data_IF_401078080043
#
_entry.id   IF_401078080043
#
_cell.length_a   1.000
_cell.length_b   1.000
_cell.length_c   1.000
_cell.angle_alpha   90.00
_cell.angle_beta   90.00
_cell.angle_gamma   90.00
#
_symmetry.space_group_name_H-M   'P 1'
#
loop_
_entity.id
_entity.type
_entity.pdbx_description
1 polymer ?
#
# COMPACT_ATOMS: atom_id res chain seq x y z
N UNK A 1 -16.53 -5.97 29.30
CA UNK A 1 -15.06 -6.70 29.07
C UNK A 1 -14.50 -6.52 27.82
N UNK A 2 -12.79 -6.35 27.86
CA UNK A 2 -12.59 -5.70 26.27
C UNK A 2 -12.74 -6.95 24.97
N UNK A 3 -13.03 -6.40 24.25
CA UNK A 3 -13.56 -6.90 23.08
C UNK A 3 -12.10 -7.23 22.36
N UNK A 4 -11.75 -8.60 21.94
CA UNK A 4 -10.66 -8.61 21.23
C UNK A 4 -10.93 -8.26 19.85
N UNK A 5 -9.43 -7.45 19.36
CA UNK A 5 -9.18 -6.62 18.43
C UNK A 5 -8.20 -7.63 17.50
N UNK A 6 -8.15 -7.35 16.18
CA UNK A 6 -7.00 -7.84 15.16
C UNK A 6 -6.15 -6.92 15.34
N UNK A 7 -5.13 -6.35 16.09
CA UNK A 7 -3.74 -5.18 15.98
C UNK A 7 -3.93 -4.36 14.52
N UNK A 8 -3.66 -4.97 13.60
CA UNK A 8 -3.33 -4.73 12.29
C UNK A 8 -5.00 -4.60 11.63
N UNK A 9 -5.88 -5.16 11.64
CA UNK A 9 -7.13 -5.22 10.64
C UNK A 9 -8.44 -4.52 11.31
N UNK A 10 -8.34 -4.19 12.43
CA UNK A 10 -9.56 -3.53 13.22
C UNK A 10 -10.67 -4.56 13.46
N UNK A 11 -10.57 -6.05 13.15
CA UNK A 11 -11.58 -7.07 13.04
C UNK A 11 -12.12 -7.05 14.70
N UNK A 12 -13.72 -7.42 14.94
CA UNK A 12 -13.67 -7.61 16.52
C UNK A 12 -14.73 -8.77 16.31
N UNK A 13 -14.59 -9.73 17.28
CA UNK A 13 -15.82 -10.20 17.38
C UNK A 13 -17.02 -9.90 18.29
N UNK A 14 -17.84 -9.88 18.10
CA UNK A 14 -18.93 -9.74 19.28
C UNK A 14 -19.06 -10.95 20.17
N UNK A 15 -18.80 -10.71 21.40
CA UNK A 15 -19.22 -11.08 22.14
C UNK A 15 -20.52 -12.00 22.23
N UNK A 16 -20.89 -12.97 23.15
CA UNK A 16 -22.52 -13.49 23.23
C UNK A 16 -23.30 -12.31 23.94
N UNK A 17 -24.48 -11.97 23.37
CA UNK A 17 -24.96 -10.41 23.78
C UNK A 17 -24.86 -9.07 23.56
N UNK A 18 -23.77 -8.98 22.59
CA UNK A 18 -23.12 -8.01 22.62
C UNK A 18 -23.73 -7.50 21.23
N UNK A 19 -23.84 -6.01 20.81
CA UNK A 19 -24.77 -5.25 20.03
C UNK A 19 -26.04 -5.16 19.78
N UNK A 20 -27.29 -5.46 20.39
CA UNK A 20 -28.70 -5.75 20.45
C UNK A 20 -28.85 -4.37 19.65
N UNK A 21 -29.54 -4.73 18.75
CA UNK A 21 -30.16 -3.44 17.75
C UNK A 21 -29.27 -2.78 16.95
N UNK A 22 -28.21 -2.96 17.03
CA UNK A 22 -27.00 -2.36 15.90
C UNK A 22 -26.79 -2.88 14.88
N UNK A 23 -27.50 -4.11 13.99
CA UNK A 23 -27.10 -4.88 13.28
C UNK A 23 -27.27 -3.66 11.79
N UNK A 24 -26.46 -3.94 10.82
CA UNK A 24 -26.13 -3.11 9.68
C UNK A 24 -26.03 -1.40 9.85
N UNK A 25 -26.08 -0.92 11.05
CA UNK A 25 -25.07 0.13 11.30
C UNK A 25 -23.96 0.34 11.88
N UNK A 26 -23.92 -1.24 12.75
CA UNK A 26 -22.28 -1.35 13.15
C UNK A 26 -21.60 -2.78 12.76
N UNK A 27 -23.07 -3.89 12.56
CA UNK A 27 -22.51 -5.49 12.29
C UNK A 27 -22.33 -5.84 10.99
N UNK A 28 -22.29 -4.61 9.89
CA UNK A 28 -21.65 -5.44 8.57
C UNK A 28 -20.58 -3.84 8.81
N UNK A 29 -19.19 -4.40 9.30
CA UNK A 29 -18.04 -3.37 9.59
C UNK A 29 -17.65 -2.24 9.00
N UNK A 30 -18.07 -1.34 9.19
CA UNK A 30 -17.26 0.17 8.06
C UNK A 30 -15.97 0.15 7.76
N UNK A 31 -15.24 -1.09 8.37
CA UNK A 31 -13.80 -1.31 8.18
C UNK A 31 -13.67 -1.73 6.96
N UNK A 32 -15.31 -2.77 6.49
CA UNK A 32 -14.59 -3.45 5.14
C UNK A 32 -14.82 -2.56 4.08
N UNK A 33 -15.31 -1.27 4.26
CA UNK A 33 -14.82 -0.26 3.33
C UNK A 33 -13.59 -0.25 2.62
N UNK A 34 -12.54 -0.71 3.77
CA UNK A 34 -11.16 -0.32 3.48
C UNK A 34 -10.52 -1.32 2.57
N UNK A 35 -11.16 -2.81 2.63
CA UNK A 35 -10.65 -3.67 2.01
C UNK A 35 -11.53 -3.68 0.61
N UNK A 36 -12.59 -3.14 0.63
CA UNK A 36 -12.78 -2.70 -1.08
C UNK A 36 -12.95 -1.84 -1.60
N UNK A 37 -12.08 -0.54 -1.09
CA UNK A 37 -11.75 0.54 -1.61
C UNK A 37 -10.25 1.19 -2.32
N UNK A 38 -10.31 1.53 -3.57
CA UNK A 38 -10.22 2.33 -4.28
C UNK A 38 -9.53 3.20 -4.25
N UNK A 39 -8.48 4.17 -3.85
CA UNK A 39 -8.05 5.48 -3.65
C UNK A 39 -7.53 5.72 -4.44
N UNK A 40 -7.10 7.35 -5.00
CA UNK A 40 -6.82 7.65 -6.12
C UNK A 40 -5.78 9.16 -5.48
N UNK A 41 -4.85 9.03 -5.99
CA UNK A 41 -3.20 9.79 -5.42
C UNK A 41 -2.78 10.70 -6.89
N UNK A 42 -2.76 11.83 -6.65
CA UNK A 42 -1.76 12.79 -7.08
C UNK A 42 -0.82 12.67 -7.28
N UNK A 43 0.29 12.38 -8.25
CA UNK A 43 1.54 12.46 -8.12
C UNK A 43 2.49 13.48 -9.10
N UNK A 44 3.68 13.80 -8.85
CA UNK A 44 4.05 15.06 -9.28
C UNK A 44 5.52 14.93 -9.53
N UNK A 45 6.12 15.54 -8.66
CA UNK A 45 7.48 16.21 -8.24
C UNK A 45 8.23 15.96 -6.80
N UNK A 46 6.98 16.02 -5.75
CA UNK A 46 7.20 16.04 -4.73
C UNK A 46 7.01 14.35 -3.92
N UNK A 47 7.98 14.09 -2.58
CA UNK A 47 7.53 12.99 -2.04
C UNK A 47 6.12 12.84 -1.56
N UNK A 48 5.62 11.75 -1.02
CA UNK A 48 4.16 11.46 -1.18
C UNK A 48 4.09 10.59 0.66
N UNK A 49 3.86 11.01 1.32
CA UNK A 49 3.49 10.33 2.52
C UNK A 49 2.16 9.93 3.03
N UNK A 50 1.22 8.41 2.66
CA UNK A 50 0.14 8.74 2.40
C UNK A 50 -0.27 8.75 4.31
N UNK A 51 -1.43 9.14 4.13
CA UNK A 51 -2.26 9.41 5.68
C UNK A 51 -2.64 7.99 6.05
N UNK A 52 -2.21 7.98 7.76
CA UNK A 52 -3.25 6.78 8.43
C UNK A 52 -3.78 7.80 9.47
N UNK A 53 -4.61 7.03 10.07
CA UNK A 53 -5.83 7.92 11.25
C UNK A 53 -4.77 8.05 12.51
N UNK A 54 -4.37 8.98 12.87
CA UNK A 54 -4.10 9.83 14.35
C UNK A 54 -3.80 8.34 15.20
N UNK A 55 -2.91 8.03 15.32
CA UNK A 55 -2.66 6.75 16.71
C UNK A 55 -3.30 5.66 16.09
N UNK A 56 -2.95 4.88 15.45
CA UNK A 56 -3.48 3.91 14.57
C UNK A 56 -3.90 2.84 15.55
N UNK A 57 -5.06 2.71 16.47
CA UNK A 57 -5.57 1.52 17.07
C UNK A 57 -6.45 0.86 16.28
N UNK A 58 -6.54 -0.35 16.29
CA UNK A 58 -7.30 -1.42 15.25
C UNK A 58 -8.65 -1.39 16.01
N UNK A 59 -9.43 -0.22 15.27
CA UNK A 59 -10.54 0.17 16.47
C UNK A 59 -11.56 1.01 15.04
N UNK A 60 -12.70 0.60 14.88
CA UNK A 60 -13.80 1.41 14.10
C UNK A 60 -13.87 2.58 13.58
N UNK A 61 -13.12 3.81 13.50
CA UNK A 61 -13.52 4.99 13.01
C UNK A 61 -13.87 5.31 11.63
N UNK A 62 -14.00 6.77 11.64
CA UNK A 62 -14.52 7.45 10.51
C UNK A 62 -13.87 6.87 9.51
N UNK A 63 -14.23 6.02 8.39
CA UNK A 63 -13.60 5.74 6.89
C UNK A 63 -12.06 5.73 6.79
N UNK A 64 -11.92 4.62 5.59
CA UNK A 64 -10.24 4.32 5.21
C UNK A 64 -9.75 5.61 4.72
N UNK A 65 -8.53 5.68 5.48
CA UNK A 65 -7.51 6.86 5.16
C UNK A 65 -6.69 6.33 3.83
N UNK A 66 -5.91 6.74 3.03
CA UNK A 66 -5.38 6.77 1.67
C UNK A 66 -4.43 4.87 1.86
N UNK A 67 -3.81 4.90 3.23
CA UNK A 67 -2.99 4.02 3.78
C UNK A 67 -3.61 3.07 3.89
N UNK A 68 -5.07 2.72 4.28
CA UNK A 68 -6.09 1.62 4.47
C UNK A 68 -6.76 0.88 3.88
N UNK A 69 -6.86 1.26 2.15
CA UNK A 69 -7.26 0.88 1.07
C UNK A 69 -6.39 -0.14 0.50
N UNK A 70 -6.89 -1.49 0.44
CA UNK A 70 -6.42 -2.61 -0.33
C UNK A 70 -5.61 -1.97 -1.75
N UNK A 71 -6.31 -1.23 -2.74
CA UNK A 71 -5.75 -0.58 -4.04
C UNK A 71 -5.22 1.11 -3.57
N UNK A 72 -4.47 1.70 -4.08
CA UNK A 72 -3.47 2.56 -4.19
C UNK A 72 -3.30 2.78 -5.78
N UNK A 73 -4.29 3.95 -6.35
CA UNK A 73 -3.83 4.55 -7.90
C UNK A 73 -3.19 5.78 -7.60
N UNK A 74 -2.23 5.83 -8.32
CA UNK A 74 -1.51 6.68 -8.73
C UNK A 74 -1.21 7.29 -10.11
N UNK A 75 -2.26 8.69 -10.14
CA UNK A 75 -1.93 9.56 -11.11
C UNK A 75 -1.38 10.67 -11.41
N UNK A 76 -1.63 11.38 -12.52
CA UNK A 76 -0.43 12.50 -12.33
C UNK A 76 0.83 12.60 -13.90
N UNK A 77 1.17 13.67 -14.52
CA UNK A 77 2.53 13.75 -14.90
C UNK A 77 4.00 13.74 -13.69
N UNK A 78 4.68 12.71 -13.89
CA UNK A 78 5.79 12.35 -12.78
C UNK A 78 7.01 13.74 -14.02
N UNK A 79 7.76 14.75 -13.23
CA UNK A 79 8.79 15.73 -13.88
C UNK A 79 10.18 15.21 -13.01
N UNK A 80 9.94 14.07 -12.35
CA UNK A 80 11.04 13.13 -11.55
C UNK A 80 10.22 12.18 -10.83
N UNK A 81 11.41 11.15 -10.53
CA UNK A 81 10.92 9.78 -9.58
C UNK A 81 10.72 10.11 -8.22
N UNK A 82 9.27 9.64 -8.01
CA UNK A 82 8.83 10.33 -6.73
C UNK A 82 8.75 8.51 -5.81
N UNK A 83 9.29 9.45 -4.26
CA UNK A 83 9.21 8.42 -3.22
C UNK A 83 7.50 8.92 -2.55
N UNK A 84 6.96 7.16 -2.48
CA UNK A 84 5.69 6.87 -1.44
C UNK A 84 6.14 6.17 0.00
N UNK A 85 5.79 6.85 0.97
CA UNK A 85 6.05 6.22 2.16
C UNK A 85 4.58 5.67 2.71
N UNK A 86 4.93 4.14 2.68
CA UNK A 86 3.86 3.44 3.27
C UNK A 86 3.60 3.17 4.89
N UNK A 87 2.77 3.79 5.53
CA UNK A 87 2.89 3.98 6.95
C UNK A 87 2.09 2.83 7.59
N UNK A 88 1.17 1.84 7.11
CA UNK A 88 1.21 1.14 7.49
C UNK A 88 1.31 -0.67 7.52
N UNK A 89 1.48 -1.38 7.73
CA UNK A 89 2.52 -2.84 7.42
C UNK A 89 1.41 -3.55 7.20
N UNK A 90 1.39 -4.05 5.44
CA UNK A 90 -0.25 -4.84 5.04
C UNK A 90 0.29 -5.02 3.47
N UNK A 91 -0.62 -5.52 2.94
CA UNK A 91 -1.48 -5.91 1.58
C UNK A 91 -1.25 -4.52 0.95
N UNK A 92 -0.75 -4.68 -0.76
CA UNK A 92 -1.07 -3.84 -1.25
C UNK A 92 -0.76 -3.84 -2.50
N UNK A 93 -2.23 -3.37 -3.61
CA UNK A 93 -2.10 -3.31 -4.68
C UNK A 93 -1.72 -2.11 -5.26
N UNK A 94 -0.47 -1.69 -6.26
CA UNK A 94 -0.36 -0.46 -6.56
C UNK A 94 -0.19 -0.21 -8.00
N UNK A 95 -1.22 0.26 -8.79
CA UNK A 95 -1.92 0.67 -10.21
C UNK A 95 -1.17 2.28 -10.13
N UNK A 96 -0.11 1.98 -10.79
CA UNK A 96 1.04 3.13 -11.21
C UNK A 96 0.27 3.71 -12.95
N UNK A 97 -0.50 4.58 -12.81
CA UNK A 97 -1.23 5.50 -14.02
C UNK A 97 -0.57 6.60 -14.13
N UNK A 98 0.66 7.03 -13.60
CA UNK A 98 1.10 8.26 -13.93
C UNK A 98 1.79 8.21 -15.63
N UNK A 99 2.34 9.21 -16.04
CA UNK A 99 2.87 9.75 -16.82
C UNK A 99 4.61 10.10 -16.84
N UNK A 100 5.19 10.85 -17.77
CA UNK A 100 6.37 11.61 -17.73
C UNK A 100 7.75 10.40 -17.68
N UNK A 101 8.25 9.70 -18.00
CA UNK A 101 9.16 8.22 -18.29
C UNK A 101 9.93 8.52 -16.66
N UNK A 102 9.66 8.13 -15.65
CA UNK A 102 9.96 7.79 -14.14
C UNK A 102 9.01 7.05 -13.59
N UNK A 103 9.49 6.75 -12.12
CA UNK A 103 8.94 5.75 -11.46
C UNK A 103 8.57 6.33 -10.07
N UNK A 104 7.89 5.35 -9.34
CA UNK A 104 6.97 5.30 -8.24
C UNK A 104 8.14 4.24 -7.02
N UNK A 105 8.74 4.86 -6.17
CA UNK A 105 9.45 4.08 -5.12
C UNK A 105 8.42 3.92 -3.93
N UNK A 106 8.03 2.48 -3.29
CA UNK A 106 7.95 2.41 -2.42
C UNK A 106 8.66 2.03 -1.25
N UNK A 107 8.37 2.47 0.06
CA UNK A 107 9.34 2.82 1.02
C UNK A 107 8.28 2.60 2.28
N UNK A 108 8.82 1.99 3.86
CA UNK A 108 8.03 1.47 4.84
C UNK A 108 8.61 3.25 5.64
N UNK A 109 7.99 2.98 6.66
CA UNK A 109 8.27 4.08 7.98
C UNK A 109 9.70 3.80 8.23
N UNK A 110 9.89 2.43 8.19
CA UNK A 110 11.01 2.23 9.12
C UNK A 110 12.79 2.14 7.98
N UNK A 111 11.99 2.97 6.42
CA UNK A 111 13.45 2.48 5.74
C UNK A 111 14.53 1.76 5.21
N UNK A 112 13.83 0.49 5.40
CA UNK A 112 15.01 -0.55 4.71
C UNK A 112 14.54 -0.63 3.39
N UNK A 113 13.96 -1.54 3.08
CA UNK A 113 13.74 -1.25 1.35
C UNK A 113 12.84 -0.97 0.89
N UNK A 114 13.60 -0.36 -0.41
CA UNK A 114 12.35 0.16 -1.67
C UNK A 114 12.41 -0.66 -3.10
N UNK A 115 11.07 -0.65 -3.08
CA UNK A 115 10.63 -1.35 -4.47
C UNK A 115 9.93 -0.24 -5.07
N UNK A 116 10.37 -0.31 -6.76
CA UNK A 116 9.83 0.65 -7.61
C UNK A 116 8.98 0.05 -8.38
N UNK A 117 7.87 0.70 -8.92
CA UNK A 117 6.69 0.42 -10.07
C UNK A 117 7.30 1.24 -11.24
N UNK A 118 7.40 0.65 -12.33
CA UNK A 118 6.86 1.44 -13.53
C UNK A 118 5.58 2.25 -14.40
N UNK A 119 5.53 3.43 -14.54
CA UNK A 119 4.32 3.94 -14.97
C UNK A 119 4.29 3.00 -15.88
N UNK A 120 2.25 3.07 -15.79
CA UNK A 120 1.12 2.47 -16.87
C UNK A 120 1.64 0.70 -16.57
N UNK A 121 1.71 0.39 -14.85
CA UNK A 121 1.87 -0.84 -14.75
C UNK A 121 1.17 -1.16 -12.99
N UNK A 122 0.48 -2.24 -12.72
CA UNK A 122 0.07 -2.56 -11.63
C UNK A 122 0.67 -4.18 -10.84
N UNK A 123 1.54 -3.66 -9.84
CA UNK A 123 2.07 -4.79 -8.66
C UNK A 123 1.54 -5.05 -7.38
N UNK A 124 1.59 -6.43 -6.77
CA UNK A 124 1.10 -6.89 -6.15
C UNK A 124 2.77 -6.76 -4.98
N UNK A 125 2.24 -5.64 -3.73
CA UNK A 125 3.34 -5.18 -2.80
C UNK A 125 2.79 -5.98 -1.53
N UNK A 126 3.84 -5.76 -0.36
CA UNK A 126 3.99 -6.07 0.82
C UNK A 126 4.52 -5.40 1.87
N UNK A 127 4.38 -4.79 3.14
CA UNK A 127 4.88 -3.88 3.82
C UNK A 127 4.96 -4.19 4.79
N UNK A 128 6.05 -4.99 5.24
CA UNK A 128 6.64 -5.80 6.96
C UNK A 128 6.50 -4.48 7.82
N UNK A 129 6.49 -2.98 7.43
CA UNK A 129 6.80 -2.28 8.50
C UNK A 129 7.96 -1.13 8.25
N UNK A 130 9.14 -2.89 7.82
CA UNK A 130 10.46 -1.96 8.10
C UNK A 130 10.76 -2.07 6.74
N UNK A 131 10.61 -2.94 5.43
CA UNK A 131 10.74 -3.56 3.71
C UNK A 131 9.30 -3.34 3.38
N UNK A 132 9.47 -2.86 2.21
CA UNK A 132 8.69 -3.31 1.32
C UNK A 132 9.17 -3.99 -0.16
N UNK A 133 8.52 -5.19 -0.52
CA UNK A 133 8.40 -6.50 -1.22
C UNK A 133 7.22 -6.63 -2.10
N UNK A 134 7.98 -7.05 -3.05
CA UNK A 134 6.96 -7.27 -4.04
C UNK A 134 6.53 -9.25 -4.30
N UNK A 135 5.22 -9.29 -4.41
CA UNK A 135 4.47 -10.46 -3.60
C UNK A 135 4.85 -11.59 -4.68
N UNK A 136 4.63 -11.67 -6.17
CA UNK A 136 4.54 -12.74 -6.96
C UNK A 136 5.92 -12.37 -7.79
N UNK A 137 6.56 -11.20 -7.85
CA UNK A 137 7.88 -11.04 -8.76
C UNK A 137 9.25 -12.36 -7.97
N UNK A 138 9.82 -12.96 -8.90
CA UNK A 138 10.66 -13.64 -8.13
C UNK A 138 11.67 -12.90 -7.98
N UNK A 139 13.22 -13.34 -7.39
CA UNK A 139 14.21 -12.60 -7.11
C UNK A 139 14.87 -11.75 -7.95
N UNK A 140 14.56 -10.40 -8.60
CA UNK A 140 14.70 -9.75 -9.26
C UNK A 140 16.62 -9.74 -9.36
N UNK A 141 16.88 -8.99 -10.69
CA UNK A 141 18.42 -9.35 -10.78
C UNK A 141 19.36 -10.45 -10.95
N UNK A 142 18.29 -11.81 -11.23
CA UNK A 142 18.67 -12.70 -11.50
C UNK A 142 19.07 -12.17 -13.62
N UNK A 143 20.03 -12.99 -13.52
CA UNK A 143 20.98 -12.98 -15.20
C UNK A 143 20.04 -13.12 -15.83
N UNK A 144 18.49 -14.31 -15.84
CA UNK A 144 17.73 -14.82 -16.66
C UNK A 144 16.64 -13.96 -17.18
N UNK A 145 16.27 -12.72 -15.71
CA UNK A 145 15.52 -11.45 -16.30
C UNK A 145 16.56 -10.09 -17.16
N UNK A 146 17.30 -10.56 -17.36
CA UNK A 146 18.36 -9.29 -18.42
C UNK A 146 18.45 -9.97 -19.78
N UNK A 147 18.57 -11.49 -19.94
CA UNK A 147 19.25 -11.87 -21.01
C UNK A 147 18.35 -11.23 -22.56
N UNK A 148 19.16 -10.25 -23.18
CA UNK A 148 18.28 -9.31 -24.38
C UNK A 148 18.25 -7.98 -24.02
N UNK A 149 18.29 -7.54 -22.84
CA UNK A 149 18.45 -6.11 -22.81
C UNK A 149 19.51 -5.17 -22.70
N UNK A 150 19.25 -4.12 -23.75
CA UNK A 150 20.26 -3.27 -24.11
C UNK A 150 20.40 -2.39 -22.60
N UNK A 151 20.07 -2.34 -22.09
CA UNK A 151 19.94 -1.36 -21.04
C UNK A 151 18.91 -2.04 -19.44
N UNK A 152 19.10 -1.96 -18.03
CA UNK A 152 18.15 -1.90 -17.41
C UNK A 152 17.29 -0.86 -16.97
N UNK A 153 15.63 -1.39 -17.07
CA UNK A 153 14.61 -0.73 -16.83
C UNK A 153 14.94 0.34 -15.28
N UNK A 154 13.98 1.42 -15.71
CA UNK A 154 14.36 2.21 -14.73
C UNK A 154 13.90 1.78 -13.52
N UNK A 155 12.86 1.41 -13.30
CA UNK A 155 12.16 0.83 -12.05
C UNK A 155 12.83 -0.57 -11.37
N UNK A 156 13.82 -1.07 -11.80
CA UNK A 156 14.72 -2.07 -11.35
C UNK A 156 15.70 -1.13 -10.69
N UNK A 157 16.83 -0.03 -11.47
CA UNK A 157 17.76 0.54 -10.75
C UNK A 157 17.31 1.16 -9.67
N UNK A 158 15.77 1.83 -9.46
CA UNK A 158 15.38 2.74 -8.47
C UNK A 158 14.94 1.29 -7.46
N UNK A 159 14.52 -0.15 -7.31
CA UNK A 159 14.75 -0.95 -6.18
C UNK A 159 16.10 -0.95 -5.14
N UNK A 160 16.31 -1.06 -4.28
CA UNK A 160 17.09 -1.23 -3.26
C UNK A 160 17.80 -2.11 -3.24
N UNK A 161 16.59 -3.41 -3.53
CA UNK A 161 17.65 -4.81 -4.21
C UNK A 161 16.96 -5.49 -5.03
N UNK A 162 18.62 -5.42 -5.87
CA UNK A 162 18.44 -5.75 -6.98
C UNK A 162 17.92 -7.22 -7.66
#
# INVERSE_FOLDING_TARGET
MTVPQTVNGGLFIPGNGDLPGLWGSNAINPDMVAIEGVTTISASNAPIVLTSPSGFTSTPSAGPTQAQNAVLKFTGALTGSVQVTLPIPGYYIIDNQTTGAFVLGFRAIGSGQIIAVDQQDVQHVYNDGTNVRFVNLGRIGETAMWAGLAAIPAWVSACTIP
#
